data_IF_344373360612
#
_entry.id   IF_344373360612
#
_cell.length_a   1.000
_cell.length_b   1.000
_cell.length_c   1.000
_cell.angle_alpha   90.00
_cell.angle_beta   90.00
_cell.angle_gamma   90.00
#
_symmetry.space_group_name_H-M   'P 1'
#
loop_
_entity.id
_entity.type
_entity.pdbx_description
1 polymer ?
#
# COMPACT_ATOMS: atom_id res chain seq x y z
N UNK A 1 -2.02 53.34 1.18
CA UNK A 1 -1.79 51.76 0.90
C UNK A 1 -2.84 51.00 1.36
N UNK A 2 -4.00 50.50 0.53
CA UNK A 2 -5.10 49.92 1.21
C UNK A 2 -4.11 47.78 1.02
N UNK A 3 -4.50 47.69 1.81
CA UNK A 3 -3.88 46.21 2.00
C UNK A 3 -4.80 45.59 1.94
N UNK A 4 -5.28 45.36 1.02
CA UNK A 4 -6.10 44.42 0.16
C UNK A 4 -6.34 42.64 0.70
N UNK A 5 -7.25 41.85 1.21
CA UNK A 5 -6.61 41.17 2.16
C UNK A 5 -6.87 39.70 0.86
N UNK A 6 -5.86 39.41 0.90
CA UNK A 6 -5.86 37.97 -0.02
C UNK A 6 -6.73 36.94 0.48
N UNK A 7 -7.96 37.29 -0.31
CA UNK A 7 -8.96 36.26 0.11
C UNK A 7 -8.46 34.76 -0.90
N UNK A 8 -7.91 33.55 -0.65
CA UNK A 8 -8.59 32.30 -0.87
C UNK A 8 -8.11 31.67 0.07
N UNK A 9 -9.09 31.74 0.78
CA UNK A 9 -9.75 30.40 1.67
C UNK A 9 -9.95 29.57 1.00
N UNK A 10 -9.83 28.07 1.61
CA UNK A 10 -10.61 26.65 1.08
C UNK A 10 -9.53 26.02 0.27
N UNK A 11 -8.69 25.82 -0.13
CA UNK A 11 -7.80 24.88 -0.35
C UNK A 11 -8.56 23.31 0.28
N UNK A 12 -9.69 22.67 0.19
CA UNK A 12 -9.49 21.20 0.65
C UNK A 12 -8.45 20.93 -0.09
N UNK A 13 -7.78 19.30 0.54
CA UNK A 13 -6.97 18.93 -0.36
C UNK A 13 -7.22 18.58 -1.97
N UNK A 14 -6.29 18.97 -2.86
CA UNK A 14 -7.12 18.76 -4.22
C UNK A 14 -7.53 17.30 -4.44
N UNK A 15 -7.99 16.39 -4.85
CA UNK A 15 -7.49 15.18 -4.85
C UNK A 15 -7.31 15.00 -6.16
N UNK A 16 -5.90 14.17 -6.24
CA UNK A 16 -5.29 13.61 -7.11
C UNK A 16 -5.93 12.70 -8.15
N UNK A 17 -5.29 13.04 -9.35
CA UNK A 17 -5.84 12.17 -10.51
C UNK A 17 -5.19 11.06 -10.34
N UNK A 18 -5.90 10.14 -11.50
CA UNK A 18 -5.71 8.77 -11.56
C UNK A 18 -3.83 8.78 -11.75
N UNK A 19 -3.87 9.71 -12.52
CA UNK A 19 -2.10 9.93 -13.28
C UNK A 19 -1.32 9.93 -12.14
N UNK A 20 -1.60 11.11 -11.19
CA UNK A 20 -0.66 11.66 -9.95
C UNK A 20 -0.48 9.87 -9.37
N UNK A 21 -1.40 9.34 -9.05
CA UNK A 21 -1.56 8.89 -8.18
C UNK A 21 -0.58 7.08 -9.03
N UNK A 22 -0.67 6.68 -10.18
CA UNK A 22 -0.17 6.11 -11.00
C UNK A 22 1.81 6.50 -10.37
N UNK A 23 2.00 7.76 -10.75
CA UNK A 23 3.45 8.25 -10.55
C UNK A 23 4.11 7.99 -9.36
N UNK A 24 2.84 8.28 -8.56
CA UNK A 24 3.77 7.83 -6.75
C UNK A 24 3.68 6.69 -6.99
N UNK A 25 2.90 5.80 -7.29
CA UNK A 25 2.86 4.04 -6.90
C UNK A 25 3.89 3.72 -7.66
N UNK A 26 4.71 3.84 -8.92
CA UNK A 26 6.01 4.08 -9.18
C UNK A 26 7.10 4.54 -8.83
N UNK A 27 6.85 5.89 -8.48
CA UNK A 27 8.53 5.81 -7.91
C UNK A 27 8.56 5.35 -6.10
N UNK A 28 6.81 4.94 -5.87
CA UNK A 28 7.38 4.15 -4.61
C UNK A 28 7.88 2.68 -4.60
N UNK A 29 7.15 1.83 -5.84
CA UNK A 29 7.89 0.71 -5.96
C UNK A 29 9.54 0.66 -6.40
N UNK A 30 10.01 1.91 -6.92
CA UNK A 30 11.33 1.73 -7.85
C UNK A 30 12.19 2.30 -6.78
N UNK A 31 11.71 3.05 -5.66
CA UNK A 31 12.43 3.33 -4.21
C UNK A 31 12.26 1.46 -3.61
N UNK A 32 11.25 1.10 -3.28
CA UNK A 32 11.25 -0.29 -2.59
C UNK A 32 12.34 -1.56 -3.29
N UNK A 33 12.16 -1.49 -4.66
CA UNK A 33 13.20 -2.22 -5.08
C UNK A 33 14.29 -2.06 -4.80
N UNK A 34 14.59 -0.80 -4.84
CA UNK A 34 16.27 -0.05 -4.82
C UNK A 34 16.82 -0.75 -3.42
N UNK A 35 15.72 -1.15 -2.38
CA UNK A 35 16.27 -1.16 -1.25
C UNK A 35 16.15 -2.83 -0.99
N UNK A 36 16.21 -3.68 -2.79
CA UNK A 36 16.71 -4.54 -2.67
C UNK A 36 15.23 -6.04 -2.30
N UNK A 37 13.78 -5.14 -2.06
CA UNK A 37 12.24 -5.67 -1.37
C UNK A 37 11.90 -5.76 -3.11
N UNK A 38 11.05 -7.08 -3.19
CA UNK A 38 10.38 -7.56 -4.31
C UNK A 38 9.04 -7.62 -3.92
N UNK A 39 7.92 -6.32 -3.89
CA UNK A 39 6.77 -6.78 -3.40
C UNK A 39 5.86 -8.10 -4.46
N UNK A 40 5.18 -8.55 -4.11
CA UNK A 40 4.24 -9.57 -4.37
C UNK A 40 3.20 -9.30 -5.50
N UNK A 41 2.60 -9.77 -6.36
CA UNK A 41 1.79 -9.70 -7.44
C UNK A 41 0.20 -9.32 -6.86
N UNK A 42 0.26 -9.78 -5.34
CA UNK A 42 -1.39 -9.38 -5.00
C UNK A 42 -0.90 -8.18 -4.50
N UNK A 43 0.52 -8.13 -3.52
CA UNK A 43 0.42 -6.39 -3.47
C UNK A 43 0.00 -5.42 -4.70
N UNK A 44 1.01 -6.02 -5.80
CA UNK A 44 0.66 -5.06 -6.77
C UNK A 44 -0.64 -4.71 -7.64
N UNK A 45 -1.54 -5.68 -7.68
CA UNK A 45 -2.95 -6.03 -7.58
C UNK A 45 -3.91 -4.75 -6.60
N UNK A 46 -3.71 -5.23 -5.35
CA UNK A 46 -4.47 -4.14 -4.64
C UNK A 46 -4.32 -2.73 -4.81
N UNK A 47 -2.51 -2.39 -5.23
CA UNK A 47 -2.01 -0.95 -5.36
C UNK A 47 -2.74 -0.33 -6.53
N UNK A 48 -3.44 -1.52 -7.34
CA UNK A 48 -3.44 -0.64 -8.75
C UNK A 48 -4.95 -0.76 -9.05
N UNK A 49 -5.58 -1.23 -7.95
CA UNK A 49 -6.86 -0.90 -7.71
C UNK A 49 -7.11 -0.07 -6.86
N UNK A 50 -6.41 0.31 -6.09
CA UNK A 50 -6.62 1.53 -4.86
C UNK A 50 -6.45 3.00 -5.95
N UNK A 51 -5.22 2.57 -6.72
CA UNK A 51 -5.01 4.18 -7.69
C UNK A 51 -5.71 4.26 -8.51
N UNK A 52 -6.49 3.54 -9.22
CA UNK A 52 -7.49 3.69 -10.18
C UNK A 52 -8.68 3.95 -9.42
N UNK A 53 -9.10 3.67 -8.03
CA UNK A 53 -10.21 3.80 -7.27
C UNK A 53 -11.11 3.22 -7.08
N UNK A 54 -10.90 1.45 -7.32
CA UNK A 54 -11.43 0.23 -7.93
C UNK A 54 -11.81 -0.24 -6.28
N UNK A 55 -10.70 0.08 -5.34
CA UNK A 55 -10.82 -0.08 -4.04
C UNK A 55 -10.45 1.09 -3.21
N UNK A 56 -11.23 1.12 -2.07
CA UNK A 56 -10.87 2.31 -1.12
C UNK A 56 -9.62 1.87 -0.22
N UNK A 57 -9.01 2.90 0.15
CA UNK A 57 -7.30 2.68 0.88
C UNK A 57 -7.75 1.78 1.65
N UNK A 58 -8.90 2.00 2.91
CA UNK A 58 -8.96 1.15 4.03
C UNK A 58 -9.09 -0.73 4.15
N UNK A 59 -10.20 -0.74 2.53
CA UNK A 59 -9.85 -1.96 1.96
C UNK A 59 -8.69 -2.64 1.91
N UNK A 60 -7.99 -1.83 1.00
CA UNK A 60 -6.82 -2.38 0.46
C UNK A 60 -6.06 -2.55 2.07
N UNK A 61 -5.95 -1.90 2.92
CA UNK A 61 -5.36 -2.06 4.17
C UNK A 61 -5.65 -3.40 4.79
N UNK A 62 -6.83 -3.67 5.04
CA UNK A 62 -7.15 -4.75 5.43
C UNK A 62 -7.10 -6.00 4.51
N UNK A 63 -6.78 -6.14 3.26
CA UNK A 63 -6.72 -7.40 2.37
C UNK A 63 -4.89 -7.33 2.98
N UNK A 64 -4.00 -6.52 2.88
CA UNK A 64 -2.74 -6.55 3.15
C UNK A 64 -2.64 -7.70 4.60
N UNK A 65 -3.29 -6.95 5.22
CA UNK A 65 -3.28 -7.20 7.42
C UNK A 65 -3.57 -8.51 7.31
N UNK A 66 -4.62 -8.75 6.79
CA UNK A 66 -5.34 -10.13 6.91
C UNK A 66 -4.16 -11.33 6.19
N UNK A 67 -3.59 -11.10 4.49
CA UNK A 67 -2.53 -11.77 3.47
C UNK A 67 -1.43 -11.79 5.11
N UNK A 68 -0.82 -11.00 5.67
CA UNK A 68 0.24 -10.73 6.47
C UNK A 68 0.02 -11.83 7.69
N UNK A 69 -1.39 -11.74 8.13
CA UNK A 69 -1.56 -12.96 9.38
C UNK A 69 -1.35 -14.03 9.10
N UNK A 70 -2.27 -14.47 7.88
CA UNK A 70 -2.04 -15.76 6.87
C UNK A 70 -0.50 -16.31 6.47
N UNK A 71 0.28 -15.17 6.20
CA UNK A 71 1.48 -15.72 6.04
C UNK A 71 2.16 -15.80 7.89
N UNK A 72 1.89 -15.45 8.53
CA UNK A 72 2.60 -15.77 9.90
C UNK A 72 2.31 -16.99 10.33
N UNK A 73 0.48 -17.65 10.14
CA UNK A 73 0.61 -18.38 10.88
C UNK A 73 0.65 -19.79 9.64
N UNK A 74 0.91 -19.39 8.79
CA UNK A 74 2.00 -20.47 7.58
C UNK A 74 3.31 -20.67 8.15
N UNK A 75 3.80 -19.86 8.43
CA UNK A 75 5.05 -19.85 8.98
C UNK A 75 5.07 -20.37 9.90
N UNK A 76 4.62 -20.17 11.19
CA UNK A 76 4.20 -20.49 12.36
C UNK A 76 3.73 -22.33 12.77
N UNK A 77 2.76 -22.79 11.52
CA UNK A 77 2.21 -23.72 11.47
C UNK A 77 3.42 -24.98 10.76
N UNK A 78 4.49 -24.45 10.02
CA UNK A 78 5.34 -25.25 9.15
C UNK A 78 6.62 -25.12 10.20
N UNK A 79 7.33 -24.36 10.91
CA UNK A 79 7.79 -24.50 12.60
C UNK A 79 7.47 -25.74 13.52
N UNK A 80 6.10 -25.43 13.11
CA UNK A 80 5.67 -26.62 14.07
C UNK A 80 5.44 -28.40 13.85
N UNK A 81 5.59 -28.36 12.35
CA UNK A 81 5.95 -29.89 11.30
C UNK A 81 7.37 -30.15 11.72
N UNK A 82 8.42 -29.28 11.70
CA UNK A 82 9.84 -29.22 11.57
C UNK A 82 10.47 -30.17 13.11
N UNK A 83 9.81 -29.98 14.04
CA UNK A 83 10.50 -30.35 15.77
C UNK A 83 9.71 -31.18 15.92
N UNK A 84 8.69 -31.60 14.93
CA UNK A 84 8.20 -33.25 15.56
C UNK A 84 8.38 -34.59 15.01
N UNK A 85 9.69 -34.38 14.19
CA UNK A 85 10.00 -35.58 13.42
C UNK A 85 11.72 -35.41 14.00
N UNK A 86 12.11 -36.53 15.16
CA UNK A 86 13.17 -36.96 15.32
C UNK A 86 13.05 -38.66 16.03
N UNK A 87 13.33 -39.89 15.92
CA UNK A 87 12.92 -40.72 16.57
C UNK A 87 14.06 -41.30 17.43
#
# INVERSE_FOLDING_TARGET
MEHKPTSDESAAPRQRTVAERRMRLEQALASTRIEGHQPSAEFLADMQAMVTGQLGAEEVRRRIIERAREADRRATAGLNRGLGAQP
#
